data_IF_491851520368
#
_entry.id   IF_491851520368
#
_cell.length_a   1.000
_cell.length_b   1.000
_cell.length_c   1.000
_cell.angle_alpha   90.00
_cell.angle_beta   90.00
_cell.angle_gamma   90.00
#
_symmetry.space_group_name_H-M   'P 1'
#
loop_
_entity.id
_entity.type
_entity.pdbx_description
1 polymer ?
#
# COMPACT_ATOMS: atom_id res chain seq x y z
N UNK A 1 -38.52 14.32 -14.92
CA UNK A 1 -38.93 14.47 -13.94
C UNK A 1 -38.25 13.80 -13.02
N UNK A 2 -37.48 13.55 -12.16
CA UNK A 2 -37.12 12.87 -10.81
C UNK A 2 -38.03 13.55 -9.36
N UNK A 3 -37.81 12.97 -7.95
CA UNK A 3 -37.30 11.83 -7.76
C UNK A 3 -37.64 10.84 -6.69
N UNK A 4 -36.70 10.77 -5.71
CA UNK A 4 -36.63 9.81 -4.49
C UNK A 4 -37.76 8.72 -4.32
N UNK A 5 -37.24 8.12 -3.12
CA UNK A 5 -36.33 7.57 -1.93
C UNK A 5 -35.63 6.88 -1.65
N UNK A 6 -34.18 6.76 -1.23
CA UNK A 6 -33.52 5.89 -0.79
C UNK A 6 -33.77 5.08 0.43
N UNK A 7 -34.23 3.56 0.57
CA UNK A 7 -34.35 3.33 1.99
C UNK A 7 -33.44 2.64 2.21
N UNK A 8 -32.68 3.51 3.14
CA UNK A 8 -31.89 3.29 4.48
C UNK A 8 -32.49 2.10 4.87
N UNK A 9 -32.10 1.03 5.61
CA UNK A 9 -31.95 0.26 5.85
C UNK A 9 -30.73 -0.34 7.57
N UNK A 10 -31.49 0.53 8.44
CA UNK A 10 -31.25 0.30 9.77
C UNK A 10 -31.52 -1.21 10.50
N UNK A 11 -30.91 -1.83 10.55
CA UNK A 11 -31.00 -2.78 11.96
C UNK A 11 -30.60 -2.73 12.86
N UNK A 12 -31.16 -2.08 13.67
CA UNK A 12 -30.37 -2.24 15.83
C UNK A 12 -31.19 -3.40 15.81
N UNK A 13 -30.60 -4.67 16.20
CA UNK A 13 -31.48 -5.83 16.83
C UNK A 13 -30.11 -5.92 18.15
N UNK A 14 -31.29 -5.57 19.52
CA UNK A 14 -30.70 -5.70 20.62
C UNK A 14 -30.39 -7.08 21.24
N UNK A 15 -29.00 -7.28 22.10
CA UNK A 15 -29.01 -7.86 22.95
C UNK A 15 -29.86 -9.40 23.69
N UNK A 16 -29.10 -10.31 24.10
CA UNK A 16 -29.26 -11.05 24.85
C UNK A 16 -27.92 -11.48 25.61
N UNK A 17 -28.33 -11.35 27.15
CA UNK A 17 -27.38 -11.14 28.74
C UNK A 17 -26.62 -12.39 28.47
N UNK A 18 -25.26 -12.40 28.81
CA UNK A 18 -24.70 -12.90 30.13
C UNK A 18 -25.35 -14.32 30.90
N UNK A 19 -24.23 -15.27 30.51
CA UNK A 19 -24.05 -16.27 31.98
C UNK A 19 -22.54 -16.54 31.91
N UNK A 20 -21.54 -16.51 33.22
CA UNK A 20 -20.29 -16.47 33.27
C UNK A 20 -20.67 -18.24 33.74
N UNK A 21 -19.38 -19.08 33.30
CA UNK A 21 -18.41 -20.17 34.26
C UNK A 21 -17.13 -20.22 34.15
N UNK A 22 -16.33 -19.84 35.13
CA UNK A 22 -15.01 -19.97 34.68
C UNK A 22 -14.75 -21.52 34.34
N UNK A 23 -13.69 -21.60 33.71
CA UNK A 23 -12.76 -22.57 33.58
C UNK A 23 -11.16 -21.61 32.84
N UNK A 24 -10.63 -21.81 34.07
CA UNK A 24 -8.94 -21.33 33.81
C UNK A 24 -8.41 -22.76 33.38
N UNK A 25 -8.69 -22.47 31.51
CA UNK A 25 -7.51 -23.65 30.91
C UNK A 25 -6.11 -23.09 30.89
N UNK A 26 -5.15 -23.72 32.07
CA UNK A 26 -3.94 -23.66 31.92
C UNK A 26 -3.64 -23.90 30.57
N UNK A 27 -3.15 -23.10 29.50
CA UNK A 27 -2.12 -23.81 28.73
C UNK A 27 -0.83 -24.57 28.52
N UNK A 28 -1.05 -25.73 29.27
CA UNK A 28 0.35 -26.34 29.04
C UNK A 28 0.64 -26.21 27.80
N UNK A 29 2.17 -25.38 28.17
CA UNK A 29 3.23 -25.49 26.91
C UNK A 29 3.66 -26.68 27.06
N UNK A 30 3.67 -27.26 25.85
CA UNK A 30 4.25 -29.05 25.21
C UNK A 30 6.00 -28.34 25.62
N UNK A 31 6.52 -28.89 26.79
CA UNK A 31 8.29 -28.59 26.53
C UNK A 31 8.64 -29.47 24.94
N UNK A 32 9.48 -28.95 24.26
CA UNK A 32 9.76 -28.97 22.88
C UNK A 32 10.79 -29.98 23.56
N UNK A 33 10.72 -31.07 22.31
CA UNK A 33 11.93 -32.22 22.44
C UNK A 33 12.80 -31.81 21.71
N UNK A 34 13.84 -32.44 22.10
CA UNK A 34 15.34 -32.06 21.77
C UNK A 34 15.20 -32.47 20.12
N UNK A 35 14.36 -31.84 19.40
CA UNK A 35 14.27 -31.66 17.82
C UNK A 35 15.78 -30.66 17.64
N UNK A 36 16.60 -30.88 17.13
CA UNK A 36 17.57 -30.16 16.16
C UNK A 36 16.98 -29.05 15.07
N UNK A 37 16.85 -28.29 16.50
CA UNK A 37 16.59 -26.64 15.85
C UNK A 37 17.67 -26.21 15.22
N UNK A 38 17.91 -25.84 13.91
CA UNK A 38 19.40 -25.14 13.83
C UNK A 38 19.24 -23.78 14.57
N UNK A 39 20.11 -23.18 15.38
CA UNK A 39 20.43 -22.28 16.61
C UNK A 39 19.67 -21.39 15.72
N UNK A 40 18.71 -20.87 16.32
CA UNK A 40 18.06 -19.23 15.71
C UNK A 40 19.22 -18.85 15.89
N UNK A 41 19.68 -17.64 14.76
CA UNK A 41 20.34 -16.64 15.15
C UNK A 41 19.48 -15.66 15.01
N UNK A 42 19.71 -15.34 16.90
CA UNK A 42 18.95 -14.30 17.02
C UNK A 42 19.12 -12.90 16.89
N UNK A 43 20.75 -12.48 16.52
CA UNK A 43 21.45 -11.28 16.09
C UNK A 43 20.49 -11.30 14.40
N UNK A 44 20.63 -12.34 13.49
CA UNK A 44 20.14 -12.13 12.09
C UNK A 44 18.80 -11.45 12.14
N UNK A 45 17.80 -12.23 12.79
CA UNK A 45 16.75 -11.54 13.18
C UNK A 45 16.15 -10.46 13.81
N UNK A 46 16.76 -9.94 15.00
CA UNK A 46 17.07 -8.46 15.38
C UNK A 46 17.02 -7.43 14.36
N UNK A 47 18.23 -7.86 13.60
CA UNK A 47 18.85 -7.37 12.28
C UNK A 47 17.92 -7.09 11.38
N UNK A 48 17.13 -7.95 10.96
CA UNK A 48 16.29 -7.83 10.14
C UNK A 48 15.20 -6.71 10.76
N UNK A 49 14.71 -7.06 11.77
CA UNK A 49 13.35 -6.35 12.34
C UNK A 49 13.73 -4.65 12.24
N UNK A 50 14.77 -4.27 12.53
CA UNK A 50 15.69 -3.42 12.13
C UNK A 50 15.46 -2.31 10.72
N UNK A 51 16.09 -3.25 10.04
CA UNK A 51 15.76 -2.88 8.73
C UNK A 51 14.65 -2.96 8.30
N UNK A 52 13.79 -3.93 8.44
CA UNK A 52 12.28 -3.99 8.20
C UNK A 52 11.40 -2.74 8.69
N UNK A 53 11.76 -2.29 9.60
CA UNK A 53 11.47 -0.66 10.10
C UNK A 53 11.76 0.36 9.83
N UNK A 54 12.85 0.26 8.93
CA UNK A 54 13.77 1.45 8.62
C UNK A 54 13.66 1.26 7.08
N UNK A 55 12.61 0.41 6.22
CA UNK A 55 12.31 0.03 5.05
C UNK A 55 10.94 0.74 4.72
N UNK A 56 10.28 0.09 5.72
CA UNK A 56 8.51 1.11 6.38
C UNK A 56 8.73 2.08 6.38
N UNK A 57 9.98 3.01 7.51
CA UNK A 57 9.67 4.35 7.08
C UNK A 57 9.75 5.20 5.61
N UNK A 58 11.43 5.27 4.94
CA UNK A 58 11.12 5.03 3.48
C UNK A 58 9.91 4.65 2.75
N UNK A 59 9.25 3.70 2.83
CA UNK A 59 8.14 3.44 1.99
C UNK A 59 6.85 4.64 2.48
N UNK A 60 6.81 4.87 3.38
CA UNK A 60 5.99 6.12 4.12
C UNK A 60 6.03 7.14 3.04
N UNK A 61 7.95 7.62 3.08
CA UNK A 61 8.28 8.86 2.14
C UNK A 61 7.65 9.16 0.71
N UNK A 62 7.92 7.72 0.27
CA UNK A 62 7.47 7.16 -1.28
C UNK A 62 5.78 7.33 -1.41
N UNK A 63 5.36 6.81 -0.24
CA UNK A 63 4.02 7.30 -0.05
C UNK A 63 3.25 8.08 -0.29
N UNK A 64 3.78 9.05 0.17
CA UNK A 64 3.89 11.02 0.14
C UNK A 64 3.87 11.45 -1.10
N UNK A 65 5.22 11.17 -1.33
CA UNK A 65 6.04 11.24 -2.40
C UNK A 65 4.70 11.27 -3.91
N UNK A 66 4.46 9.80 -3.47
CA UNK A 66 3.82 9.31 -4.77
C UNK A 66 2.30 10.41 -4.73
N UNK A 67 1.61 10.66 -3.83
CA UNK A 67 0.36 11.83 -3.69
C UNK A 67 0.82 13.40 -3.89
N UNK A 68 2.01 13.68 -3.57
CA UNK A 68 2.12 14.80 -4.44
C UNK A 68 2.48 14.69 -5.89
N UNK A 69 2.97 13.46 -6.42
CA UNK A 69 3.21 13.46 -7.44
C UNK A 69 1.98 13.64 -8.86
N UNK A 70 0.63 12.69 -8.11
CA UNK A 70 -0.94 12.76 -8.16
C UNK A 70 -1.21 14.34 -8.39
N UNK A 71 -0.86 15.15 -6.73
CA UNK A 71 -1.43 16.80 -7.44
C UNK A 71 -0.65 17.33 -8.66
N UNK A 72 0.65 17.21 -8.60
CA UNK A 72 1.07 18.24 -9.96
C UNK A 72 0.74 17.67 -11.33
N UNK A 73 0.21 16.26 -11.50
CA UNK A 73 -0.42 16.08 -12.45
C UNK A 73 -1.82 16.15 -12.73
N UNK A 74 -2.33 16.30 -11.86
CA UNK A 74 -3.82 16.76 -11.62
C UNK A 74 -3.67 18.72 -12.35
N UNK A 75 -2.76 19.46 -11.82
CA UNK A 75 -2.61 20.72 -12.34
C UNK A 75 -2.11 21.04 -13.50
N UNK A 76 -1.49 19.91 -14.08
CA UNK A 76 -0.91 19.57 -15.45
C UNK A 76 -2.58 19.28 -16.03
N UNK A 77 -3.15 18.60 -15.78
CA UNK A 77 -4.29 18.29 -16.52
C UNK A 77 -5.21 19.33 -16.19
N UNK A 78 -5.18 19.88 -15.73
CA UNK A 78 -6.38 21.21 -15.85
C UNK A 78 -5.53 22.20 -16.96
N UNK A 79 -4.65 22.00 -16.79
CA UNK A 79 -3.54 23.26 -17.45
C UNK A 79 -4.02 23.04 -19.07
N UNK A 80 -4.20 21.69 -19.42
CA UNK A 80 -4.41 20.77 -20.90
C UNK A 80 -5.72 20.86 -20.61
N UNK A 81 -6.64 21.20 -20.20
CA UNK A 81 -8.28 21.33 -20.46
C UNK A 81 -8.09 22.89 -20.57
N UNK A 82 -7.40 23.75 -20.04
CA UNK A 82 -7.40 25.22 -20.05
C UNK A 82 -7.48 25.93 -21.90
N UNK A 83 -6.20 24.52 -22.58
CA UNK A 83 -5.93 24.50 -23.49
C UNK A 83 -6.76 24.54 -24.67
N UNK A 84 -7.87 23.55 -24.37
CA UNK A 84 -8.73 22.89 -25.15
C UNK A 84 -7.87 21.21 -25.40
N UNK A 85 -7.43 20.95 -25.20
CA UNK A 85 -7.01 19.31 -25.01
C UNK A 85 -7.85 18.27 -24.30
N UNK A 86 -8.16 17.69 -25.32
CA UNK A 86 -8.98 16.39 -24.85
C UNK A 86 -7.92 15.37 -23.16
N UNK A 87 -8.38 15.56 -22.33
CA UNK A 87 -7.50 14.98 -21.34
C UNK A 87 -8.54 13.93 -20.67
N UNK A 88 -9.60 13.57 -21.40
CA UNK A 88 -10.34 12.08 -20.75
C UNK A 88 -9.27 11.34 -20.13
N UNK A 89 -8.73 10.48 -21.27
CA UNK A 89 -7.46 9.33 -20.90
C UNK A 89 -6.91 9.67 -19.59
N UNK A 90 -6.29 10.74 -19.57
CA UNK A 90 -5.07 10.92 -18.55
C UNK A 90 -6.21 11.66 -17.14
N UNK A 91 -7.34 11.92 -16.88
CA UNK A 91 -8.15 12.10 -15.93
C UNK A 91 -8.30 10.80 -15.47
N UNK A 92 -8.86 9.73 -16.23
CA UNK A 92 -8.76 8.61 -16.05
C UNK A 92 -7.77 7.49 -15.39
N UNK A 93 -6.43 8.00 -16.10
CA UNK A 93 -5.54 7.34 -14.99
C UNK A 93 -5.13 8.27 -14.09
N UNK A 94 -5.05 9.30 -13.41
CA UNK A 94 -5.07 10.01 -12.68
C UNK A 94 -5.63 9.54 -11.69
N UNK A 95 -7.19 8.90 -11.57
CA UNK A 95 -7.81 8.47 -11.01
C UNK A 95 -7.71 7.42 -10.12
N UNK A 96 -7.43 6.53 -11.47
CA UNK A 96 -7.06 5.27 -10.91
C UNK A 96 -5.74 4.94 -10.88
N UNK A 97 -4.52 5.78 -10.70
CA UNK A 97 -3.55 6.21 -9.96
C UNK A 97 -3.79 6.55 -8.17
N UNK A 98 -4.83 7.14 -7.87
CA UNK A 98 -4.85 7.76 -6.95
C UNK A 98 -5.55 6.49 -5.69
N UNK A 99 -6.35 5.88 -6.75
CA UNK A 99 -7.16 4.69 -6.10
C UNK A 99 -5.92 3.96 -5.83
N UNK A 100 -4.76 3.74 -6.67
CA UNK A 100 -3.98 2.55 -6.22
C UNK A 100 -2.89 2.48 -5.09
N UNK A 101 -2.96 4.40 -4.72
CA UNK A 101 -1.74 4.43 -3.90
C UNK A 101 -2.90 4.83 -2.63
N UNK A 102 -3.85 4.92 -2.42
CA UNK A 102 -4.78 5.12 -0.91
C UNK A 102 -4.36 3.31 -1.16
N UNK A 103 -4.75 2.22 -1.64
CA UNK A 103 -4.81 0.44 -1.44
C UNK A 103 -3.16 0.40 -0.97
N UNK A 104 -2.76 0.92 -1.45
CA UNK A 104 -0.97 0.75 -1.38
C UNK A 104 -0.71 1.16 0.00
N UNK A 105 -1.46 2.43 0.49
CA UNK A 105 -1.18 3.25 1.80
C UNK A 105 -1.88 2.26 2.70
N UNK A 106 -3.08 1.08 2.51
CA UNK A 106 -3.56 0.62 3.05
C UNK A 106 -2.73 -1.23 3.53
N UNK A 107 -2.30 -0.91 2.60
CA UNK A 107 -0.91 -2.42 3.20
C UNK A 107 0.00 -1.66 3.41
N UNK A 108 0.55 -0.65 3.39
CA UNK A 108 1.40 -0.34 4.53
C UNK A 108 1.04 0.19 5.44
N UNK A 109 -0.23 0.09 6.18
CA UNK A 109 -0.46 0.23 7.29
C UNK A 109 -0.81 -1.28 7.98
N UNK A 110 -1.15 -1.79 7.71
CA UNK A 110 -0.92 -3.92 8.05
C UNK A 110 0.96 -3.95 8.06
N UNK A 111 1.01 -3.81 7.24
CA UNK A 111 2.81 -3.73 7.50
C UNK A 111 3.27 -3.41 8.88
N UNK A 112 2.69 -2.07 9.02
CA UNK A 112 3.45 -1.09 10.60
C UNK A 112 2.46 -1.78 11.65
N UNK A 113 1.19 -1.93 11.69
CA UNK A 113 0.35 -2.82 12.62
C UNK A 113 1.22 -4.07 13.07
N UNK A 114 1.47 -5.12 11.59
CA UNK A 114 2.20 -6.29 12.38
C UNK A 114 3.35 -5.82 12.95
N UNK A 115 4.21 -4.64 12.63
CA UNK A 115 5.61 -4.85 13.28
C UNK A 115 5.36 -4.14 14.68
N UNK A 116 4.06 -3.20 15.16
CA UNK A 116 3.83 -2.17 15.95
C UNK A 116 3.94 -3.72 17.21
N UNK A 117 2.99 -4.74 16.58
CA UNK A 117 2.73 -5.82 17.56
C UNK A 117 3.75 -6.16 18.47
N UNK A 118 5.33 -5.95 17.79
CA UNK A 118 6.53 -6.85 18.61
C UNK A 118 6.50 -8.67 18.27
N UNK A 119 5.66 -9.21 17.97
CA UNK A 119 5.36 -10.68 18.02
C UNK A 119 6.51 -11.41 18.19
N UNK A 120 7.33 -12.15 18.96
CA UNK A 120 8.45 -12.72 18.87
C UNK A 120 9.96 -12.02 19.14
N UNK A 121 9.44 -10.83 19.46
CA UNK A 121 10.62 -9.77 19.88
C UNK A 121 9.80 -8.71 21.51
N UNK A 122 11.14 -8.37 21.76
CA UNK A 122 11.16 -8.02 23.21
C UNK A 122 10.87 -6.47 23.12
N UNK A 123 10.52 -5.70 24.34
CA UNK A 123 10.85 -4.38 24.30
C UNK A 123 12.22 -3.78 23.14
N UNK A 124 13.23 -4.06 23.61
CA UNK A 124 14.27 -3.50 23.27
C UNK A 124 14.62 -4.22 21.59
N UNK A 125 13.98 -4.75 21.02
CA UNK A 125 13.98 -5.28 19.82
C UNK A 125 14.50 -6.63 19.37
N UNK A 126 14.84 -7.15 20.90
CA UNK A 126 15.95 -8.52 20.74
C UNK A 126 14.82 -9.57 20.69
N UNK A 127 15.48 -10.75 19.72
CA UNK A 127 14.48 -12.21 19.87
C UNK A 127 13.97 -13.25 21.12
N UNK A 128 12.40 -12.58 21.59
CA UNK A 128 12.37 -13.70 22.69
C UNK A 128 11.80 -14.66 22.49
N UNK A 129 10.96 -14.87 20.78
CA UNK A 129 10.75 -16.13 20.20
C UNK A 129 10.71 -16.17 18.98
N UNK A 130 11.73 -17.14 18.56
CA UNK A 130 12.27 -16.95 16.90
C UNK A 130 11.33 -17.58 16.18
N UNK A 131 10.38 -18.33 16.41
CA UNK A 131 9.65 -18.40 15.10
C UNK A 131 7.96 -17.49 15.03
N UNK A 132 7.44 -17.08 16.11
CA UNK A 132 7.02 -15.95 16.07
C UNK A 132 7.89 -14.71 15.61
N UNK A 133 9.05 -14.61 15.90
CA UNK A 133 10.07 -13.64 14.79
C UNK A 133 9.48 -13.54 13.86
N UNK A 134 10.46 -15.04 13.11
CA UNK A 134 10.03 -15.14 11.83
C UNK A 134 8.51 -14.78 11.15
N UNK A 135 7.74 -15.57 11.81
CA UNK A 135 6.56 -14.91 11.03
C UNK A 135 5.84 -13.71 10.95
N UNK A 136 6.41 -12.99 11.94
CA UNK A 136 6.51 -11.81 12.26
C UNK A 136 6.67 -10.45 10.93
N UNK A 137 8.07 -10.81 10.58
CA UNK A 137 9.28 -10.79 9.70
C UNK A 137 8.65 -10.76 8.05
N UNK A 138 7.65 -12.28 7.78
CA UNK A 138 7.51 -12.54 7.08
C UNK A 138 6.06 -12.02 6.90
N UNK A 139 5.10 -11.77 7.58
CA UNK A 139 4.07 -11.12 7.51
C UNK A 139 3.93 -9.97 6.88
N UNK A 140 5.13 -9.02 7.75
CA UNK A 140 5.30 -7.65 7.75
C UNK A 140 5.95 -7.24 6.39
N UNK A 141 7.02 -8.88 5.85
CA UNK A 141 7.48 -8.58 4.38
C UNK A 141 6.28 -8.45 3.42
N UNK A 142 5.36 -9.43 3.43
CA UNK A 142 4.67 -9.56 2.35
C UNK A 142 3.25 -8.37 2.37
N UNK A 143 3.26 -7.23 3.31
CA UNK A 143 2.28 -6.55 3.04
C UNK A 143 3.22 -5.12 2.59
N UNK A 144 4.44 -4.71 2.48
CA UNK A 144 5.81 -4.21 2.49
C UNK A 144 5.84 -4.22 0.67
N UNK A 145 5.90 -5.91 0.72
CA UNK A 145 5.64 -6.31 -1.38
C UNK A 145 4.77 -5.69 -2.20
N UNK A 146 3.99 -6.17 -1.59
CA UNK A 146 2.21 -5.33 -1.78
C UNK A 146 2.06 -4.02 -1.96
N UNK A 147 2.33 -3.35 -1.03
CA UNK A 147 2.43 -1.71 -1.25
C UNK A 147 3.55 -1.34 -2.50
N UNK A 148 4.79 -1.80 -2.32
CA UNK A 148 6.27 -1.87 -3.49
C UNK A 148 5.01 -1.88 -4.81
N UNK A 149 4.76 -3.29 -4.87
CA UNK A 149 3.73 -3.27 -6.31
C UNK A 149 2.87 -2.68 -7.34
N UNK A 150 1.88 -2.33 -6.13
CA UNK A 150 0.70 -1.58 -6.23
C UNK A 150 1.33 -0.23 -6.90
N UNK A 151 2.14 0.38 -6.07
CA UNK A 151 2.62 1.68 -6.22
C UNK A 151 3.07 1.70 -7.70
N UNK A 152 4.04 0.68 -8.24
CA UNK A 152 4.88 1.01 -8.85
C UNK A 152 3.88 0.67 -10.22
N UNK A 153 3.29 -0.57 -10.32
CA UNK A 153 2.41 -0.74 -11.76
C UNK A 153 1.56 0.89 -12.08
N UNK A 154 1.30 1.26 -10.31
CA UNK A 154 0.07 2.69 -10.89
C UNK A 154 0.92 3.50 -11.44
N UNK A 155 2.30 3.51 -10.69
CA UNK A 155 3.40 4.80 -11.54
C UNK A 155 3.53 4.45 -13.10
N UNK A 156 3.60 3.36 -13.69
CA UNK A 156 3.44 2.73 -15.18
C UNK A 156 2.77 2.73 -15.62
N UNK A 157 1.37 2.79 -15.25
CA UNK A 157 0.20 3.03 -16.27
C UNK A 157 0.05 4.29 -16.03
N UNK A 158 0.19 5.10 -15.60
CA UNK A 158 -0.01 6.78 -15.30
C UNK A 158 1.09 7.04 -16.54
N UNK A 159 2.28 7.08 -16.11
CA UNK A 159 3.66 7.46 -16.82
C UNK A 159 2.96 7.28 -18.46
N UNK A 160 2.88 5.80 -18.49
CA UNK A 160 2.01 5.37 -20.12
C UNK A 160 1.06 6.28 -20.71
N UNK A 161 0.43 6.19 -19.64
CA UNK A 161 -1.25 7.62 -20.18
C UNK A 161 -0.43 8.64 -20.86
N UNK A 162 0.12 9.21 -19.82
CA UNK A 162 1.56 10.64 -19.97
C UNK A 162 2.17 10.70 -21.48
N UNK A 163 2.64 9.52 -21.79
CA UNK A 163 3.63 9.63 -23.00
C UNK A 163 2.34 9.00 -24.50
N UNK A 164 1.02 8.32 -23.96
CA UNK A 164 0.56 8.25 -24.87
C UNK A 164 -0.42 9.50 -25.19
N UNK A 165 -0.55 10.44 -24.12
CA UNK A 165 -0.94 11.73 -24.26
C UNK A 165 -0.21 12.71 -25.49
N UNK A 166 1.17 12.37 -25.35
CA UNK A 166 2.33 13.85 -25.22
C UNK A 166 2.41 12.84 -26.52
N UNK A 167 2.41 11.73 -27.10
CA UNK A 167 2.21 11.43 -28.77
C UNK A 167 0.99 11.73 -29.76
N UNK A 168 -0.22 11.34 -28.98
CA UNK A 168 -1.17 12.08 -29.27
C UNK A 168 -1.34 13.45 -29.82
N UNK A 169 -0.48 14.36 -29.33
CA UNK A 169 -0.56 15.89 -29.11
C UNK A 169 0.78 16.72 -29.71
N UNK A 170 1.58 15.61 -30.02
CA UNK A 170 3.15 15.79 -30.63
C UNK A 170 2.29 17.09 -32.37
N UNK A 171 2.17 18.16 -32.95
CA UNK A 171 2.32 18.43 -34.28
C UNK A 171 3.29 17.92 -34.71
N UNK A 172 3.41 17.18 -36.00
CA UNK A 172 4.12 17.09 -36.91
C UNK A 172 4.86 18.65 -37.48
N UNK A 173 6.31 18.59 -36.93
CA UNK A 173 6.82 19.76 -38.05
C UNK A 173 6.18 19.43 -39.99
N UNK A 174 5.68 21.18 -39.94
CA UNK A 174 5.48 20.87 -41.02
C UNK A 174 6.68 21.61 -41.82
N UNK A 175 7.47 20.83 -42.58
CA UNK A 175 8.28 21.10 -43.66
C UNK A 175 8.07 21.71 -44.42
N UNK A 176 9.30 23.41 -44.42
CA UNK A 176 8.74 24.14 -45.22
C UNK A 176 8.66 23.24 -46.85
N UNK A 177 7.64 23.22 -47.47
CA UNK A 177 6.96 23.16 -48.53
C UNK A 177 8.24 23.61 -49.67
N UNK A 178 8.62 22.55 -50.55
CA UNK A 178 9.69 23.31 -51.43
C UNK A 178 9.30 24.38 -52.48
N UNK A 179 9.87 25.77 -52.21
CA UNK A 179 9.83 26.44 -53.48
C UNK A 179 9.67 26.36 -54.41
N UNK A 180 8.04 26.10 -55.03
CA UNK A 180 8.32 25.76 -57.19
C UNK A 180 9.24 26.55 -57.53
N UNK A 181 9.71 26.39 -59.11
CA UNK A 181 11.09 27.20 -58.96
C UNK A 181 10.69 28.16 -59.79
#
# INVERSE_FOLDING_TARGET
MAPIAHLRRFTIALLVALMAIAATVGSAFAAPGPGNQPPANPAGLTRAYREQQTRLKLQDLRLKHAAEFAGKVEALVAKLKAQGKDTAALERALAEYRAAIERARSEWQAAAATLAKHAGFGDDGKVTNADQARATLKDAHGHMEQTHKIAHEAFMALRKAMAEFRKANRGTPELPQPQEP
#
